data_IF_531034258711
#
_entry.id   IF_531034258711
#
_cell.length_a   1.000
_cell.length_b   1.000
_cell.length_c   1.000
_cell.angle_alpha   90.00
_cell.angle_beta   90.00
_cell.angle_gamma   90.00
#
_symmetry.space_group_name_H-M   'P 1'
#
loop_
_entity.id
_entity.type
_entity.pdbx_description
1 polymer ?
#
# COMPACT_ATOMS: atom_id res chain seq x y z
N UNK A 1 29.61 14.84 11.44
CA UNK A 1 28.83 15.05 10.78
C UNK A 1 27.49 14.07 11.73
N UNK A 2 26.36 15.03 11.35
CA UNK A 2 24.70 14.94 11.95
C UNK A 2 24.38 13.84 11.42
N UNK A 3 23.95 12.46 11.80
CA UNK A 3 23.54 11.22 11.44
C UNK A 3 22.11 11.70 11.31
N UNK A 4 21.35 11.84 10.61
CA UNK A 4 19.95 12.20 10.27
C UNK A 4 19.18 10.70 10.23
N UNK A 5 17.67 10.66 10.79
CA UNK A 5 16.93 9.48 10.51
C UNK A 5 16.34 9.51 8.93
N UNK A 6 16.81 8.17 8.47
CA UNK A 6 15.98 8.00 7.24
C UNK A 6 13.94 7.98 7.71
N UNK A 7 13.56 8.92 6.80
CA UNK A 7 12.02 8.68 7.10
C UNK A 7 11.64 7.98 5.63
N UNK A 8 10.91 6.89 6.10
CA UNK A 8 10.14 6.23 5.58
C UNK A 8 8.72 6.89 5.50
N UNK A 9 7.76 7.53 4.45
CA UNK A 9 6.80 8.48 4.62
C UNK A 9 6.02 7.91 3.58
N UNK A 10 4.45 7.38 3.92
CA UNK A 10 3.28 6.42 3.39
C UNK A 10 2.71 7.72 2.77
N UNK A 11 2.79 8.25 1.40
CA UNK A 11 2.41 9.04 0.51
C UNK A 11 0.88 9.13 0.15
N UNK A 12 0.16 8.38 0.58
CA UNK A 12 -1.34 8.25 0.45
C UNK A 12 -1.92 7.38 -1.02
N UNK A 13 -2.84 7.67 -1.37
CA UNK A 13 -3.49 6.23 -2.48
C UNK A 13 -3.51 7.26 -4.00
N UNK A 14 -2.11 8.49 -3.83
CA UNK A 14 -1.83 9.22 -5.00
C UNK A 14 -2.25 10.63 -5.49
N UNK A 15 -3.14 11.08 -4.71
CA UNK A 15 -4.07 12.63 -4.31
C UNK A 15 -2.74 13.05 -3.39
N UNK A 16 -2.38 14.28 -3.33
CA UNK A 16 -1.43 14.60 -3.02
C UNK A 16 -1.64 15.28 -1.57
N UNK A 17 -3.19 15.39 -1.22
CA UNK A 17 -4.23 16.03 -0.37
C UNK A 17 -4.43 14.86 0.38
N UNK A 18 -4.32 13.96 0.03
CA UNK A 18 -4.57 12.17 1.12
C UNK A 18 -3.20 11.90 1.53
N UNK A 19 -1.96 12.71 1.74
CA UNK A 19 -0.74 12.44 2.73
C UNK A 19 -1.17 13.21 3.95
N UNK A 20 -0.36 12.07 5.12
CA UNK A 20 -0.61 13.22 6.24
C UNK A 20 0.28 14.55 6.61
N UNK A 21 0.01 14.83 7.35
CA UNK A 21 0.64 16.23 7.57
C UNK A 21 1.83 16.39 7.97
N UNK A 22 2.03 15.21 8.72
CA UNK A 22 3.64 14.66 9.35
C UNK A 22 4.39 14.17 8.23
N UNK A 23 4.06 13.48 7.31
CA UNK A 23 4.73 13.36 6.02
C UNK A 23 4.68 14.48 4.99
N UNK A 24 4.15 15.65 4.85
CA UNK A 24 4.55 16.68 4.06
C UNK A 24 4.93 17.43 4.68
N UNK A 25 5.76 16.87 5.79
CA UNK A 25 6.64 18.36 7.24
C UNK A 25 7.76 17.06 6.74
N UNK A 26 7.89 16.12 6.61
CA UNK A 26 9.18 15.50 6.49
C UNK A 26 10.09 15.27 5.09
N UNK A 27 9.07 16.08 3.90
CA UNK A 27 9.31 15.84 2.67
C UNK A 27 10.00 17.87 2.17
N UNK A 28 9.23 18.41 2.91
CA UNK A 28 9.44 19.74 3.52
C UNK A 28 10.52 20.06 3.83
N UNK A 29 10.95 19.41 4.68
CA UNK A 29 12.87 19.27 5.41
C UNK A 29 13.75 18.74 4.63
N UNK A 30 13.24 17.26 3.91
CA UNK A 30 14.43 17.06 2.96
C UNK A 30 15.01 17.45 2.26
N UNK A 31 16.65 16.86 1.92
CA UNK A 31 17.49 17.16 1.24
C UNK A 31 17.11 16.26 -0.42
N UNK A 32 16.86 15.23 0.26
CA UNK A 32 16.72 14.01 -0.71
C UNK A 32 15.85 13.68 -0.92
N UNK A 33 14.84 13.17 -1.73
CA UNK A 33 13.55 11.99 -2.01
C UNK A 33 13.63 11.37 -2.84
N UNK A 34 13.84 10.17 -2.46
CA UNK A 34 13.49 8.71 -2.91
C UNK A 34 12.50 8.31 -3.29
N UNK A 35 11.92 8.47 -4.31
CA UNK A 35 10.22 8.13 -4.53
C UNK A 35 10.16 7.13 -5.74
N UNK A 36 9.14 6.29 -5.87
CA UNK A 36 8.68 5.90 -7.14
C UNK A 36 6.93 6.43 -7.40
N UNK A 37 6.56 5.85 -8.44
CA UNK A 37 5.51 6.49 -9.04
C UNK A 37 4.02 6.46 -8.77
N UNK A 38 4.02 5.50 -7.04
CA UNK A 38 2.71 4.61 -6.81
C UNK A 38 1.81 6.21 -5.45
N UNK A 39 3.15 6.46 -5.40
CA UNK A 39 2.78 8.31 -4.34
C UNK A 39 2.52 9.30 -5.34
N UNK A 40 2.17 10.80 -4.63
CA UNK A 40 1.61 11.76 -4.87
C UNK A 40 2.88 12.33 -5.83
N UNK A 41 3.41 11.51 -6.51
CA UNK A 41 4.93 11.84 -7.14
C UNK A 41 4.55 12.96 -8.24
N UNK A 42 4.01 13.17 -8.86
CA UNK A 42 3.19 13.62 -10.33
C UNK A 42 2.69 14.94 -9.82
N UNK A 43 2.48 15.56 -8.05
CA UNK A 43 2.07 16.78 -7.65
C UNK A 43 2.61 17.18 -6.56
N UNK A 44 4.30 16.77 -6.48
CA UNK A 44 4.97 16.91 -4.98
C UNK A 44 5.49 18.17 -5.52
N UNK A 45 5.44 19.23 -5.99
CA UNK A 45 5.18 20.28 -6.12
C UNK A 45 4.55 21.07 -5.48
N UNK A 46 3.29 20.16 -4.90
CA UNK A 46 2.56 20.73 -4.11
C UNK A 46 2.42 20.71 -2.56
N UNK A 47 3.34 19.45 -2.29
CA UNK A 47 3.87 19.47 -1.15
C UNK A 47 5.28 19.99 -0.48
N UNK A 48 6.46 20.14 -1.73
CA UNK A 48 7.33 21.03 -0.99
C UNK A 48 8.02 21.72 -2.39
N UNK A 49 9.01 22.21 -2.33
CA UNK A 49 9.87 22.99 -3.38
C UNK A 49 10.50 21.98 -3.46
N UNK A 50 10.73 21.32 -4.93
CA UNK A 50 11.41 20.30 -5.79
C UNK A 50 12.35 20.97 -6.27
N UNK A 51 12.47 22.38 -6.76
CA UNK A 51 13.65 22.08 -7.11
C UNK A 51 14.97 22.78 -6.12
N UNK A 52 14.52 22.92 -4.99
CA UNK A 52 15.64 23.05 -3.89
C UNK A 52 16.15 21.01 -3.24
N UNK A 53 15.62 20.22 -4.39
CA UNK A 53 15.89 19.21 -3.41
C UNK A 53 16.52 18.24 -5.07
N UNK A 54 17.19 16.96 -4.32
CA UNK A 54 17.48 15.84 -5.06
C UNK A 54 15.97 14.93 -5.12
N UNK A 55 15.98 14.57 -6.26
CA UNK A 55 14.43 13.68 -6.40
C UNK A 55 15.42 12.64 -7.12
N UNK A 56 15.15 11.29 -6.82
CA UNK A 56 15.68 10.18 -7.15
C UNK A 56 14.62 9.16 -7.09
N UNK A 57 14.36 9.06 -8.41
CA UNK A 57 12.76 8.22 -9.19
C UNK A 57 13.70 6.98 -9.32
N UNK A 58 13.25 6.30 -8.18
CA UNK A 58 13.32 4.52 -8.32
C UNK A 58 12.40 3.37 -9.08
N UNK A 59 11.88 4.37 -9.60
CA UNK A 59 10.48 3.42 -10.40
C UNK A 59 10.89 3.15 -11.92
N UNK A 60 12.09 3.64 -12.39
CA UNK A 60 12.47 3.03 -13.79
C UNK A 60 14.15 2.46 -13.44
N UNK A 61 14.15 1.64 -12.50
CA UNK A 61 15.62 0.59 -12.02
C UNK A 61 15.13 -0.41 -12.44
N UNK A 62 15.60 -0.76 -13.65
CA UNK A 62 15.44 -1.84 -14.71
C UNK A 62 15.79 -3.09 -14.19
N UNK A 63 15.66 -3.75 -12.87
CA UNK A 63 16.00 -5.34 -12.50
C UNK A 63 14.59 -6.27 -12.41
N UNK A 64 14.79 -7.61 -12.01
CA UNK A 64 13.88 -8.52 -11.13
C UNK A 64 13.83 -8.00 -9.59
N UNK A 65 12.57 -7.75 -9.15
CA UNK A 65 12.22 -6.90 -7.90
C UNK A 65 13.14 -7.13 -6.79
N UNK A 66 13.69 -8.10 -6.59
CA UNK A 66 14.89 -8.56 -5.87
C UNK A 66 16.53 -7.95 -5.97
N UNK A 67 16.86 -7.24 -7.00
CA UNK A 67 17.74 -6.60 -7.55
C UNK A 67 17.40 -5.25 -6.91
N UNK A 68 16.34 -4.73 -7.72
CA UNK A 68 16.09 -3.58 -8.03
C UNK A 68 15.35 -2.90 -5.84
N UNK A 69 15.93 -3.68 -5.33
CA UNK A 69 15.23 -3.64 -3.90
C UNK A 69 16.44 -3.55 -3.07
N UNK A 70 17.29 -3.56 -3.37
CA UNK A 70 19.04 -3.72 -3.01
C UNK A 70 19.50 -2.64 -3.33
N UNK A 71 19.14 -2.36 -4.88
CA UNK A 71 19.77 -0.97 -5.31
C UNK A 71 18.68 -0.07 -4.34
N UNK A 72 17.46 0.46 -4.18
CA UNK A 72 16.98 1.11 -3.46
C UNK A 72 17.71 1.22 -1.98
N UNK A 73 17.60 0.28 -1.06
CA UNK A 73 18.14 0.30 -0.15
C UNK A 73 19.58 1.00 -0.16
N UNK A 74 20.61 0.47 -1.21
CA UNK A 74 21.82 1.10 -1.13
C UNK A 74 22.23 2.54 -1.22
N UNK A 75 20.94 2.92 -2.51
CA UNK A 75 20.52 4.41 -2.42
C UNK A 75 20.56 5.73 -1.16
N UNK A 76 19.44 4.50 -0.14
CA UNK A 76 19.03 5.29 1.12
C UNK A 76 20.04 5.67 1.66
N UNK A 77 20.87 4.24 2.28
CA UNK A 77 22.13 4.24 2.68
C UNK A 77 23.54 5.28 2.81
N UNK A 78 23.78 5.09 1.04
CA UNK A 78 24.68 5.97 0.54
C UNK A 78 24.16 7.38 0.77
N UNK A 79 23.01 8.16 0.41
CA UNK A 79 22.44 9.31 1.34
C UNK A 79 22.76 9.94 2.83
N UNK A 80 22.10 8.91 3.36
CA UNK A 80 22.15 9.24 4.92
C UNK A 80 23.86 8.88 5.01
N UNK A 81 23.80 8.15 4.76
CA UNK A 81 26.00 8.27 5.28
C UNK A 81 26.53 9.65 5.04
N UNK A 82 26.21 10.06 3.91
CA UNK A 82 26.53 11.28 3.76
C UNK A 82 26.54 12.27 4.38
N UNK A 83 25.08 12.38 5.59
CA UNK A 83 24.82 13.25 6.37
C UNK A 83 23.33 13.99 5.70
N UNK A 84 23.29 13.39 5.07
CA UNK A 84 22.09 14.39 4.42
C UNK A 84 20.57 13.55 5.07
N UNK A 85 19.47 14.62 4.87
CA UNK A 85 18.12 14.12 5.26
C UNK A 85 17.33 13.64 3.88
N UNK A 86 17.23 12.65 4.20
CA UNK A 86 16.74 11.58 3.08
C UNK A 86 15.34 11.10 3.35
N UNK A 87 14.82 11.49 2.77
CA UNK A 87 12.66 10.80 2.66
C UNK A 87 12.64 9.46 1.73
N UNK A 88 12.29 8.65 1.92
CA UNK A 88 11.46 7.37 0.84
C UNK A 88 9.83 7.13 1.04
N UNK A 89 9.31 8.50 -0.36
CA UNK A 89 8.33 8.10 0.14
C UNK A 89 7.89 7.29 -1.06
N UNK A 90 6.83 6.52 0.17
CA UNK A 90 6.46 5.20 -1.16
C UNK A 90 4.81 5.37 -1.02
N UNK A 91 3.79 4.74 -1.85
CA UNK A 91 2.50 5.10 -2.45
C UNK A 91 1.84 4.06 -1.07
N UNK A 92 0.58 4.63 -0.95
CA UNK A 92 -0.13 4.02 0.41
C UNK A 92 0.88 4.13 1.69
N UNK A 93 0.56 3.20 2.44
CA UNK A 93 0.98 3.06 3.91
C UNK A 93 2.91 2.20 3.57
N UNK A 94 3.88 2.27 4.08
CA UNK A 94 4.71 1.27 4.04
C UNK A 94 4.87 0.57 4.51
N UNK A 95 4.43 0.13 5.62
CA UNK A 95 3.84 -1.54 6.06
C UNK A 95 2.40 -2.21 5.01
N UNK A 96 1.85 -1.47 4.46
CA UNK A 96 0.99 -2.51 3.67
C UNK A 96 0.99 -2.58 2.37
N UNK A 97 1.49 -3.80 2.25
CA UNK A 97 2.57 -4.04 0.94
C UNK A 97 3.67 -3.46 0.25
N UNK A 98 3.74 -2.26 1.01
CA UNK A 98 5.05 -1.67 0.37
C UNK A 98 6.45 -2.17 0.62
N UNK A 99 6.82 -2.98 1.58
CA UNK A 99 8.33 -3.46 1.12
C UNK A 99 9.48 -2.84 2.44
N UNK A 100 8.50 -1.80 3.69
CA UNK A 100 8.91 -0.83 3.56
C UNK A 100 9.57 -1.25 5.09
N UNK A 101 9.44 -2.52 5.59
CA UNK A 101 10.00 -3.04 6.92
C UNK A 101 11.44 -3.77 5.81
N UNK A 102 11.41 -4.16 4.98
CA UNK A 102 12.89 -4.72 4.14
C UNK A 102 13.68 -3.29 4.64
N UNK A 103 13.36 -2.06 3.92
CA UNK A 103 13.87 -1.18 3.96
C UNK A 103 14.37 -0.74 4.89
N UNK A 104 14.12 -0.51 6.10
CA UNK A 104 14.01 -0.59 7.75
C UNK A 104 14.91 -1.15 7.97
N UNK A 105 14.79 -2.65 8.04
CA UNK A 105 16.12 -3.54 8.07
C UNK A 105 17.48 -3.66 7.72
N UNK A 106 17.29 -2.67 6.47
CA UNK A 106 18.73 -2.98 5.30
C UNK A 106 19.30 -1.17 6.58
N UNK A 107 18.53 -0.61 6.65
CA UNK A 107 19.32 0.90 6.91
C UNK A 107 19.66 0.42 8.49
N UNK A 108 18.82 -0.63 9.31
CA UNK A 108 18.68 -0.73 10.57
C UNK A 108 20.64 -1.26 10.48
N UNK A 109 20.16 -2.22 9.63
CA UNK A 109 21.35 -3.20 9.85
C UNK A 109 23.08 -2.32 9.70
N UNK A 110 22.87 -1.06 8.81
CA UNK A 110 24.10 0.18 8.14
C UNK A 110 24.11 0.93 9.43
N UNK A 111 23.56 0.61 10.59
CA UNK A 111 23.68 1.64 11.66
C UNK A 111 23.26 2.63 11.72
N UNK A 112 21.51 3.07 10.97
CA UNK A 112 21.33 4.50 10.53
C UNK A 112 20.13 4.39 11.56
N UNK A 113 19.52 5.44 11.97
CA UNK A 113 17.99 5.72 13.06
C UNK A 113 17.21 6.00 11.24
N UNK A 114 15.89 5.02 12.00
CA UNK A 114 14.81 5.07 10.63
C UNK A 114 13.36 5.74 11.28
N UNK A 115 12.97 6.53 10.82
CA UNK A 115 11.13 6.71 11.26
C UNK A 115 10.68 6.49 10.26
N UNK A 116 9.15 5.88 10.67
CA UNK A 116 8.38 5.60 9.71
C UNK A 116 6.89 6.27 10.25
N UNK A 117 6.34 6.74 9.04
CA UNK A 117 4.98 7.98 9.06
C UNK A 117 4.46 7.23 8.06
N UNK A 118 3.68 6.42 8.79
CA UNK A 118 1.74 5.91 8.36
C UNK A 118 1.40 6.74 7.25
N UNK A 119 0.86 5.76 6.08
CA UNK A 119 -0.23 6.70 5.18
C UNK A 119 -1.38 5.65 5.10
N UNK A 120 -1.92 6.99 4.01
CA UNK A 120 -3.33 6.29 3.80
C UNK A 120 -3.36 5.10 2.93
N UNK A 121 -3.55 3.86 3.21
CA UNK A 121 -3.37 2.97 2.14
C UNK A 121 -4.84 2.67 1.61
N UNK A 122 -4.62 2.36 -0.50
CA UNK A 122 -5.31 1.99 -1.00
C UNK A 122 -6.62 1.32 -0.88
N UNK A 123 -6.30 0.34 0.40
CA UNK A 123 -7.55 -0.64 0.42
C UNK A 123 -8.86 -0.12 1.36
N UNK A 124 -8.47 0.76 2.07
CA UNK A 124 -9.51 1.84 2.61
C UNK A 124 -9.97 3.30 1.97
N UNK A 125 -9.08 3.66 1.30
CA UNK A 125 -9.18 5.02 0.48
C UNK A 125 -9.89 4.50 -0.76
N UNK A 126 -9.34 3.88 -1.51
CA UNK A 126 -10.32 4.09 -2.78
C UNK A 126 -11.24 3.00 -2.50
N UNK A 127 -12.17 2.33 -1.40
CA UNK A 127 -13.22 2.17 -1.44
C UNK A 127 -14.00 3.17 -0.89
N UNK A 128 -13.62 3.80 0.33
CA UNK A 128 -14.04 5.08 0.64
C UNK A 128 -14.29 6.30 -0.39
N UNK A 129 -13.70 6.39 -1.31
CA UNK A 129 -13.82 7.19 -2.48
C UNK A 129 -14.90 7.07 -3.51
N UNK A 130 -14.82 5.67 -3.56
CA UNK A 130 -16.23 4.93 -4.51
C UNK A 130 -17.60 4.89 -3.49
N UNK A 131 -17.41 5.61 -2.34
CA UNK A 131 -18.54 5.02 -1.37
C UNK A 131 -19.12 4.17 -1.35
N UNK A 132 -17.98 3.03 -0.56
CA UNK A 132 -18.39 1.62 -0.54
C UNK A 132 -17.89 1.83 0.88
N UNK A 133 -18.13 1.94 1.67
CA UNK A 133 -18.03 1.20 2.95
C UNK A 133 -17.09 -0.12 3.40
N UNK A 134 -16.15 -0.20 3.92
CA UNK A 134 -15.13 -1.39 4.22
C UNK A 134 -16.11 -2.27 5.20
N UNK A 135 -16.66 -1.66 6.33
CA UNK A 135 -17.27 -1.88 7.36
C UNK A 135 -18.71 -1.75 7.63
N UNK A 136 -19.62 -2.28 7.60
CA UNK A 136 -21.43 -1.68 7.87
C UNK A 136 -21.82 -2.66 9.23
N UNK A 137 -22.58 -1.52 10.12
CA UNK A 137 -22.74 -2.33 11.61
C UNK A 137 -24.17 -3.14 10.87
N UNK A 138 -24.05 -4.39 11.18
CA UNK A 138 -25.00 -5.34 11.08
C UNK A 138 -25.11 -5.78 9.86
N UNK A 139 -24.02 -5.48 9.33
CA UNK A 139 -23.95 -6.61 7.69
C UNK A 139 -22.56 -7.30 7.79
N UNK A 140 -21.40 -6.37 8.30
CA UNK A 140 -20.36 -7.15 8.13
C UNK A 140 -19.06 -6.25 9.08
N UNK A 141 -18.33 -6.97 10.53
CA UNK A 141 -17.93 -6.46 11.03
C UNK A 141 -16.28 -6.75 11.38
N UNK A 142 -15.63 -7.56 10.09
CA UNK A 142 -14.38 -7.58 9.74
C UNK A 142 -14.25 -7.57 8.10
N UNK A 143 -12.83 -7.15 8.24
CA UNK A 143 -11.94 -6.22 6.93
C UNK A 143 -11.17 -7.16 6.56
N UNK A 144 -10.57 -7.46 5.54
CA UNK A 144 -9.43 -8.30 5.31
C UNK A 144 -8.91 -7.38 4.35
N UNK A 145 -7.49 -7.49 4.19
CA UNK A 145 -6.56 -6.61 2.85
C UNK A 145 -5.82 -7.76 2.40
N UNK A 146 -5.84 -7.90 1.73
CA UNK A 146 -5.25 -9.52 0.76
C UNK A 146 -4.87 -8.87 -0.46
N UNK A 147 -3.51 -9.32 -0.72
CA UNK A 147 -2.52 -9.53 -2.10
C UNK A 147 -2.91 -10.48 -3.26
N UNK A 148 -3.59 -9.83 -3.95
CA UNK A 148 -4.00 -10.76 -5.79
C UNK A 148 -2.75 -10.64 -6.71
N UNK A 149 -1.56 -10.30 -6.16
CA UNK A 149 -0.65 -10.64 -7.07
C UNK A 149 -0.29 -11.22 -7.74
N UNK A 150 -0.36 -12.80 -6.56
CA UNK A 150 -0.25 -13.81 -7.56
C UNK A 150 -1.76 -14.68 -7.59
N UNK A 151 -2.06 -15.35 -8.21
CA UNK A 151 -3.33 -15.76 -8.97
C UNK A 151 -3.64 -17.03 -8.01
N UNK A 152 -4.99 -17.48 -7.72
CA UNK A 152 -5.16 -18.23 -6.99
C UNK A 152 -5.03 -20.05 -7.14
N UNK A 153 -3.92 -20.75 -6.78
CA UNK A 153 -3.11 -21.90 -6.91
C UNK A 153 -2.03 -21.75 -7.09
N UNK A 154 -1.43 -20.69 -7.10
CA UNK A 154 -0.23 -20.61 -7.65
C UNK A 154 0.82 -21.08 -6.29
N UNK A 155 2.12 -22.07 -6.82
CA UNK A 155 2.98 -22.68 -5.64
C UNK A 155 3.26 -21.68 -4.31
N UNK A 156 3.70 -20.29 -4.68
CA UNK A 156 4.18 -18.93 -4.04
C UNK A 156 3.30 -18.19 -3.36
N UNK A 157 2.11 -18.42 -3.63
CA UNK A 157 0.98 -17.83 -2.93
C UNK A 157 0.68 -18.55 -1.48
N UNK A 158 0.77 -17.45 -0.52
CA UNK A 158 0.09 -18.03 0.86
C UNK A 158 -1.17 -17.74 1.31
N UNK A 159 -2.00 -17.21 0.30
CA UNK A 159 -3.19 -16.70 0.15
C UNK A 159 -4.21 -17.80 0.22
N UNK A 160 -5.10 -18.53 1.02
CA UNK A 160 -6.10 -18.83 1.51
C UNK A 160 -7.33 -18.20 1.13
N UNK A 161 -8.19 -18.56 -0.44
CA UNK A 161 -8.76 -17.92 -0.89
C UNK A 161 -10.41 -18.74 -0.30
N UNK A 162 -10.12 -19.92 0.13
CA UNK A 162 -11.11 -20.59 0.39
C UNK A 162 -11.73 -20.37 1.85
N UNK A 163 -10.87 -20.31 2.76
CA UNK A 163 -10.47 -19.41 4.26
C UNK A 163 -11.46 -18.20 4.04
N UNK A 164 -10.88 -17.35 3.11
CA UNK A 164 -11.24 -16.08 3.19
C UNK A 164 -13.05 -15.75 2.77
N UNK A 165 -13.46 -16.90 1.39
CA UNK A 165 -14.73 -16.52 0.88
C UNK A 165 -15.94 -16.93 1.70
N UNK A 166 -15.13 -18.01 3.01
CA UNK A 166 -16.07 -18.48 4.08
C UNK A 166 -15.70 -17.46 5.34
N UNK A 167 -14.78 -16.62 5.38
CA UNK A 167 -14.65 -15.67 6.62
C UNK A 167 -16.02 -14.57 7.01
N UNK A 168 -16.74 -14.35 6.14
CA UNK A 168 -18.05 -13.37 6.42
C UNK A 168 -17.04 -12.11 6.50
N UNK A 169 -16.02 -11.39 6.40
CA UNK A 169 -15.06 -10.22 6.62
C UNK A 169 -15.66 -9.61 4.67
N UNK A 170 -15.21 -8.47 4.79
CA UNK A 170 -14.86 -7.26 3.55
C UNK A 170 -14.00 -7.82 2.84
N UNK A 171 -13.45 -8.05 1.48
CA UNK A 171 -12.21 -8.17 1.22
C UNK A 171 -11.91 -7.00 0.39
N UNK A 172 -10.67 -6.73 0.75
CA UNK A 172 -9.78 -5.72 0.19
C UNK A 172 -8.70 -6.56 -0.38
N UNK A 173 -9.06 -6.70 -2.30
CA UNK A 173 -8.22 -7.22 -2.83
C UNK A 173 -6.98 -5.73 -3.82
N UNK A 174 -5.44 -5.98 -3.16
CA UNK A 174 -4.39 -4.90 -3.34
C UNK A 174 -3.63 -6.01 -4.58
N UNK A 175 -3.38 -4.96 -5.94
CA UNK A 175 -2.55 -5.64 -6.90
C UNK A 175 -3.29 -6.78 -7.70
N UNK A 176 -4.55 -7.27 -7.33
CA UNK A 176 -5.23 -7.97 -7.98
C UNK A 176 -5.92 -7.89 -9.72
N UNK A 177 -5.82 -7.01 -9.86
CA UNK A 177 -6.73 -6.43 -11.69
C UNK A 177 -6.03 -7.11 -12.15
N UNK A 178 -4.91 -7.89 -12.32
CA UNK A 178 -4.56 -8.80 -13.40
C UNK A 178 -5.07 -10.30 -13.32
N UNK A 179 -5.58 -10.15 -12.19
CA UNK A 179 -5.98 -12.12 -11.75
C UNK A 179 -7.41 -12.09 -11.17
N UNK A 180 -8.01 -10.55 -11.38
CA UNK A 180 -9.27 -10.27 -10.95
C UNK A 180 -10.41 -11.34 -11.37
N UNK A 181 -10.40 -12.05 -12.40
CA UNK A 181 -11.35 -13.08 -12.88
C UNK A 181 -11.07 -14.45 -11.77
N UNK A 182 -10.05 -14.97 -11.71
CA UNK A 182 -9.22 -15.89 -11.38
C UNK A 182 -9.47 -15.98 -9.74
N UNK A 183 -9.47 -14.94 -8.90
CA UNK A 183 -10.08 -14.34 -7.57
C UNK A 183 -11.07 -14.54 -7.66
N UNK A 184 -11.88 -13.83 -8.46
CA UNK A 184 -13.75 -14.22 -8.52
C UNK A 184 -13.95 -15.45 -8.47
N UNK A 185 -13.58 -16.32 -9.45
CA UNK A 185 -14.29 -17.66 -9.80
C UNK A 185 -13.53 -18.49 -8.19
N UNK A 186 -12.42 -18.51 -8.11
CA UNK A 186 -11.73 -19.32 -6.49
C UNK A 186 -12.99 -18.96 -5.75
N UNK A 187 -13.24 -17.47 -5.20
CA UNK A 187 -14.59 -17.25 -3.95
C UNK A 187 -15.50 -17.57 -4.36
N UNK A 188 -15.88 -17.78 -5.43
CA UNK A 188 -17.54 -18.05 -6.30
C UNK A 188 -17.22 -19.51 -5.59
N UNK A 189 -16.16 -20.39 -6.36
CA UNK A 189 -16.45 -22.16 -6.33
C UNK A 189 -16.55 -22.30 -4.93
N UNK A 190 -15.39 -21.46 -3.53
CA UNK A 190 -15.55 -21.62 -2.09
C UNK A 190 -16.46 -21.21 -1.72
N UNK A 191 -17.40 -20.68 -2.16
CA UNK A 191 -18.30 -20.04 -1.44
C UNK A 191 -20.12 -21.35 -1.69
N UNK A 192 -19.45 -21.69 -2.41
CA UNK A 192 -20.61 -22.78 -3.26
C UNK A 192 -20.28 -24.00 -2.55
N UNK A 193 -19.56 -24.27 -1.84
CA UNK A 193 -18.82 -25.31 -1.12
C UNK A 193 -20.04 -25.26 0.36
N UNK A 194 -20.69 -26.93 0.35
CA UNK A 194 -21.61 -26.79 1.19
C UNK A 194 -20.90 -26.06 2.97
N UNK A 195 -21.35 -25.14 3.77
CA UNK A 195 -21.36 -24.38 4.62
C UNK A 195 -21.23 -25.21 5.70
N UNK A 196 -19.89 -25.53 6.48
CA UNK A 196 -20.03 -25.99 7.67
C UNK A 196 -20.77 -25.48 8.23
N UNK A 197 -22.03 -26.27 9.38
CA UNK A 197 -23.00 -25.91 10.01
C UNK A 197 -22.23 -25.20 11.25
N UNK A 198 -22.92 -23.36 10.75
CA UNK A 198 -22.70 -22.44 11.43
C UNK A 198 -24.03 -21.77 11.39
N UNK A 199 -25.17 -21.45 12.38
CA UNK A 199 -26.20 -21.00 13.07
C UNK A 199 -25.93 -19.47 11.47
N UNK A 200 -27.07 -19.91 10.32
CA UNK A 200 -26.99 -18.43 9.95
C UNK A 200 -28.72 -18.17 10.17
N UNK A 201 -28.54 -16.49 10.76
CA UNK A 201 -29.65 -15.79 10.61
C UNK A 201 -29.30 -15.35 8.99
N UNK A 202 -30.43 -16.04 7.71
CA UNK A 202 -29.91 -15.20 6.56
C UNK A 202 -31.05 -14.36 6.57
N UNK A 203 -30.34 -13.00 7.27
CA UNK A 203 -31.10 -11.97 5.95
C UNK A 203 -30.32 -11.31 5.27
N UNK A 204 -31.25 -11.17 4.00
CA UNK A 204 -31.48 -11.28 3.01
C UNK A 204 -30.73 -10.23 3.00
N UNK A 205 -29.32 -9.73 1.95
CA UNK A 205 -28.86 -8.34 1.82
C UNK A 205 -29.57 -7.59 0.53
N UNK A 206 -29.80 -6.04 0.93
CA UNK A 206 -30.37 -5.37 0.07
C UNK A 206 -29.52 -5.56 -1.23
N UNK A 207 -29.89 -5.37 -2.18
CA UNK A 207 -29.18 -5.32 -3.60
C UNK A 207 -28.96 -4.02 -3.81
N UNK A 208 -27.36 -3.88 -3.61
CA UNK A 208 -26.53 -2.45 -3.76
C UNK A 208 -26.29 -2.78 -5.36
N UNK A 209 -27.18 -1.54 -6.10
CA UNK A 209 -26.57 -1.34 -7.60
C UNK A 209 -25.93 -0.76 -7.32
N UNK A 210 -24.73 -0.80 -7.47
CA UNK A 210 -23.48 0.29 -8.15
C UNK A 210 -23.56 1.12 -9.25
N UNK A 211 -24.14 2.23 -8.73
CA UNK A 211 -24.19 3.45 -9.94
C UNK A 211 -24.11 4.63 -9.38
N UNK A 212 -22.55 4.76 -9.30
CA UNK A 212 -21.77 5.63 -8.27
C UNK A 212 -20.99 6.28 -10.03
N UNK A 213 -20.86 7.14 -10.58
CA UNK A 213 -20.26 7.52 -11.39
C UNK A 213 -18.87 8.13 -10.85
N UNK A 214 -17.83 7.11 -11.30
CA UNK A 214 -16.68 7.46 -10.95
C UNK A 214 -15.78 8.80 -11.68
N UNK A 215 -15.87 9.48 -10.87
CA UNK A 215 -14.75 11.32 -11.73
C UNK A 215 -13.55 10.85 -11.22
N UNK A 216 -13.09 10.04 -12.51
CA UNK A 216 -11.65 10.29 -11.78
C UNK A 216 -11.00 11.65 -12.25
N UNK A 217 -10.01 12.44 -11.12
CA UNK A 217 -9.55 13.42 -11.83
C UNK A 217 -8.22 13.36 -11.46
#
# INVERSE_FOLDING_TARGET
>A
MSIHPVVLVGGGPGAWDLITVRGMRALQEAEVIVADHLGPTAQLDKLCDVDAKELIDVSKIPYRAQVAQERINEILIEHAQAGRRVVRLKGGDPYVFGRGFEELTALTAAGLPVEVIPGVTSAVAVPALAGTPVTHRGVVHAFTVVSGHLPPGHPKSLVDWAALAQSGATLSVIMGVKNAAAIAAALIDASLSPPHPRTHHSRRLPRWRASIPVRVG
#
